data_IF_169668496724
#
_entry.id   IF_169668496724
#
_cell.length_a   1.000
_cell.length_b   1.000
_cell.length_c   1.000
_cell.angle_alpha   90.00
_cell.angle_beta   90.00
_cell.angle_gamma   90.00
#
_symmetry.space_group_name_H-M   'P 1'
#
loop_
_entity.id
_entity.type
_entity.pdbx_description
1 polymer ?
#
# COMPACT_ATOMS: atom_id res chain seq x y z
N UNK A 1 24.58 19.67 -9.23
CA UNK A 1 23.63 18.57 -7.73
C UNK A 1 24.15 18.61 -6.38
N UNK A 2 23.24 19.38 -5.26
CA UNK A 2 23.76 19.27 -4.16
C UNK A 2 23.19 18.15 -3.43
N UNK A 3 24.52 17.82 -2.23
CA UNK A 3 24.14 16.58 -1.65
C UNK A 3 23.08 15.95 -0.80
N UNK A 4 22.27 17.17 -0.82
CA UNK A 4 20.92 17.24 -0.24
C UNK A 4 19.79 17.03 -0.96
N UNK A 5 20.29 16.59 -2.11
CA UNK A 5 19.07 16.12 -3.05
C UNK A 5 19.02 14.52 -3.28
N UNK A 6 20.30 14.09 -2.93
CA UNK A 6 20.55 12.92 -2.92
C UNK A 6 19.90 12.14 -1.81
N UNK A 7 19.75 12.50 -0.15
CA UNK A 7 19.17 11.91 0.73
C UNK A 7 17.41 11.88 1.14
N UNK A 8 16.95 12.75 0.59
CA UNK A 8 15.69 13.07 0.18
C UNK A 8 15.45 11.60 -1.14
N UNK A 9 15.12 10.27 -0.26
CA UNK A 9 14.63 9.41 -1.36
C UNK A 9 12.98 10.11 -0.89
N UNK A 10 12.39 10.32 -1.80
CA UNK A 10 10.95 11.17 -1.60
C UNK A 10 10.31 9.77 -2.02
N UNK A 11 10.30 8.52 -0.83
CA UNK A 11 8.57 7.99 -0.76
C UNK A 11 7.44 8.14 -1.00
N UNK A 12 6.47 7.60 -1.70
CA UNK A 12 5.34 8.56 -2.46
C UNK A 12 4.29 8.36 -1.62
N UNK A 13 3.64 8.82 -1.02
CA UNK A 13 2.18 8.92 0.11
C UNK A 13 0.96 8.02 -0.83
N UNK A 14 0.54 7.60 -0.13
CA UNK A 14 -0.86 6.59 -0.33
C UNK A 14 -1.42 7.43 -1.32
N UNK A 15 -1.65 8.77 -1.23
CA UNK A 15 -3.07 9.53 -1.97
C UNK A 15 -1.84 9.06 -3.71
N UNK A 16 -0.76 10.12 -3.70
CA UNK A 16 0.05 10.12 -4.53
C UNK A 16 -0.02 8.44 -5.44
N UNK A 17 0.38 7.54 -4.78
CA UNK A 17 0.37 5.93 -5.24
C UNK A 17 -1.20 5.75 -6.14
N UNK A 18 -2.30 6.20 -5.48
CA UNK A 18 -3.53 6.09 -5.45
C UNK A 18 -4.19 6.96 -6.64
N UNK A 19 -3.38 8.09 -6.79
CA UNK A 19 -3.78 9.18 -7.86
C UNK A 19 -2.90 8.23 -9.16
N UNK A 20 -1.79 7.89 -9.07
CA UNK A 20 -0.89 7.10 -10.01
C UNK A 20 -1.62 5.97 -10.89
N UNK A 21 -2.08 5.13 -9.80
CA UNK A 21 -2.85 3.59 -10.01
C UNK A 21 -4.10 4.26 -10.56
N UNK A 22 -4.87 5.41 -10.32
CA UNK A 22 -6.00 5.70 -11.29
C UNK A 22 -5.91 6.33 -12.89
N UNK A 23 -4.73 7.35 -12.71
CA UNK A 23 -3.91 7.40 -14.35
C UNK A 23 -3.62 7.07 -15.23
N UNK A 24 -2.72 5.49 -14.53
CA UNK A 24 -2.36 4.77 -15.47
C UNK A 24 -3.40 3.58 -15.88
N UNK A 25 -4.61 3.55 -15.49
CA UNK A 25 -5.62 2.66 -15.70
C UNK A 25 -6.87 3.42 -15.57
N UNK A 26 -7.17 4.27 -16.54
CA UNK A 26 -7.92 5.40 -16.53
C UNK A 26 -9.20 4.60 -17.16
N UNK A 27 -9.01 3.52 -18.26
CA UNK A 27 -10.37 2.92 -18.25
C UNK A 27 -10.95 1.61 -17.94
N UNK A 28 -10.44 1.54 -16.59
CA UNK A 28 -10.41 0.03 -16.01
C UNK A 28 -11.54 0.18 -15.38
N UNK A 29 -12.56 -0.17 -15.42
CA UNK A 29 -14.14 -0.65 -15.08
C UNK A 29 -14.39 -1.92 -14.72
N UNK A 30 -13.24 -2.98 -15.03
CA UNK A 30 -13.44 -4.22 -14.43
C UNK A 30 -11.70 -4.75 -13.85
N UNK A 31 -11.08 -3.76 -13.19
CA UNK A 31 -10.30 -4.76 -11.92
C UNK A 31 -9.38 -4.08 -10.76
N UNK A 32 -8.76 -2.79 -11.14
CA UNK A 32 -8.36 -2.20 -9.96
C UNK A 32 -9.66 -2.03 -9.09
N UNK A 33 -10.58 -1.23 -9.21
CA UNK A 33 -12.02 -1.01 -8.54
C UNK A 33 -12.62 -1.77 -8.60
N UNK A 34 -12.94 -3.31 -9.14
CA UNK A 34 -13.43 -4.31 -8.50
C UNK A 34 -13.14 -4.61 -6.78
N UNK A 35 -13.58 -3.80 -5.96
CA UNK A 35 -12.84 -4.05 -4.44
C UNK A 35 -14.45 -4.73 -4.30
N UNK A 36 -15.28 -4.34 -4.43
CA UNK A 36 -16.39 -4.74 -3.66
C UNK A 36 -16.67 -6.59 -3.79
N UNK A 37 -16.26 -7.21 -4.14
CA UNK A 37 -15.88 -8.72 -4.14
C UNK A 37 -15.17 -9.02 -2.85
N UNK A 38 -14.21 -8.13 -2.76
CA UNK A 38 -13.09 -8.61 -1.58
C UNK A 38 -13.36 -8.40 -0.72
N UNK A 39 -13.17 -9.14 0.30
CA UNK A 39 -13.52 -9.15 1.99
C UNK A 39 -12.33 -9.00 3.02
N UNK A 40 -12.23 -8.17 3.57
CA UNK A 40 -11.31 -8.21 4.79
C UNK A 40 -11.77 -8.91 5.84
N UNK A 41 -10.90 -10.43 6.25
CA UNK A 41 -10.97 -11.09 6.73
C UNK A 41 -10.34 -11.25 8.46
N UNK A 42 -9.17 -10.72 7.83
CA UNK A 42 -8.28 -10.24 9.28
C UNK A 42 -7.66 -9.28 9.08
N UNK A 43 -7.18 -8.77 10.29
CA UNK A 43 -6.43 -7.26 10.21
C UNK A 43 -5.44 -7.49 11.42
N UNK A 44 -3.91 -7.21 10.68
CA UNK A 44 -3.05 -7.28 11.89
C UNK A 44 -1.95 -6.16 12.09
N UNK A 45 -1.97 -5.77 12.98
CA UNK A 45 -1.25 -4.68 13.38
C UNK A 45 -0.01 -4.92 14.04
N UNK A 46 1.48 -4.41 13.64
CA UNK A 46 2.52 -4.40 14.05
C UNK A 46 3.34 -3.13 14.69
N UNK A 47 2.94 -2.37 15.23
CA UNK A 47 3.80 -1.23 15.53
C UNK A 47 4.75 -1.35 16.35
N UNK A 48 5.88 -0.38 15.59
CA UNK A 48 7.09 -0.11 15.89
C UNK A 48 7.35 0.94 16.38
N UNK A 49 7.16 1.67 17.58
CA UNK A 49 6.96 3.04 18.35
C UNK A 49 8.90 3.73 17.87
N UNK A 50 10.00 2.98 18.13
CA UNK A 50 11.25 3.08 18.56
C UNK A 50 11.98 3.65 17.05
N UNK A 51 10.87 3.13 16.31
CA UNK A 51 10.97 3.44 14.60
C UNK A 51 10.13 4.52 14.08
N UNK A 52 9.03 5.03 14.32
CA UNK A 52 7.82 5.88 14.51
C UNK A 52 7.07 4.84 13.19
N UNK A 53 6.99 3.69 12.93
CA UNK A 53 6.64 2.60 11.82
C UNK A 53 5.40 1.44 12.63
N UNK A 54 4.64 1.67 11.39
CA UNK A 54 3.54 1.06 11.47
C UNK A 54 3.09 -0.42 10.26
N UNK A 55 3.10 -1.23 10.56
CA UNK A 55 2.45 -2.35 9.88
C UNK A 55 1.16 -2.39 10.02
N UNK A 56 0.46 -2.46 8.89
CA UNK A 56 -0.65 -3.26 8.56
C UNK A 56 -0.91 -4.25 7.31
N UNK A 57 -1.21 -5.48 8.30
CA UNK A 57 -1.36 -7.14 7.18
C UNK A 57 -2.95 -7.35 7.28
N UNK A 58 -2.96 -7.57 6.40
CA UNK A 58 -4.62 -7.80 5.95
C UNK A 58 -4.72 -9.57 5.50
N UNK A 59 -6.02 -10.45 5.57
CA UNK A 59 -6.07 -11.65 5.04
C UNK A 59 -7.27 -10.77 4.34
N UNK A 60 -6.91 -10.91 2.81
CA UNK A 60 -8.08 -10.29 1.85
C UNK A 60 -8.63 -11.34 0.99
N UNK A 61 -9.44 -11.95 0.61
CA UNK A 61 -10.48 -12.97 0.29
C UNK A 61 -11.02 -12.59 -0.98
N UNK A 62 -11.32 -13.04 -2.13
CA UNK A 62 -12.16 -13.10 -3.38
C UNK A 62 -11.94 -14.42 -3.89
N UNK A 63 -13.29 -14.89 -4.51
CA UNK A 63 -13.40 -16.09 -4.95
C UNK A 63 -12.93 -17.55 -4.13
N UNK A 64 -12.56 -17.19 -3.10
CA UNK A 64 -11.98 -18.82 -2.54
C UNK A 64 -10.34 -18.55 -2.40
N UNK A 65 -9.84 -17.27 -3.01
CA UNK A 65 -8.52 -17.19 -2.50
C UNK A 65 -8.01 -16.33 -1.70
N UNK A 66 -6.68 -16.39 -1.22
CA UNK A 66 -6.30 -15.51 0.21
C UNK A 66 -5.24 -14.38 -0.91
N UNK A 67 -5.06 -13.61 -0.37
CA UNK A 67 -4.25 -12.58 -0.82
C UNK A 67 -3.82 -11.85 0.62
N UNK A 68 -2.60 -11.23 0.83
CA UNK A 68 -1.58 -11.16 1.59
C UNK A 68 -1.26 -9.30 1.96
N UNK A 69 -2.12 -8.49 1.59
CA UNK A 69 -1.73 -7.14 1.76
C UNK A 69 -1.39 -6.60 2.55
N UNK A 70 0.16 -5.89 2.38
CA UNK A 70 0.86 -5.35 3.59
C UNK A 70 0.86 -3.35 3.06
N UNK A 71 0.67 -2.56 4.21
CA UNK A 71 0.95 -1.60 3.97
C UNK A 71 1.74 -1.11 5.33
N UNK A 72 2.99 -0.69 5.28
CA UNK A 72 4.11 0.02 5.98
C UNK A 72 3.90 1.43 6.27
N UNK A 73 3.67 1.72 7.16
CA UNK A 73 3.16 3.42 7.66
C UNK A 73 5.08 3.96 8.25
N UNK A 74 5.28 4.89 7.72
CA UNK A 74 6.15 5.66 8.17
C UNK A 74 5.91 6.64 8.57
N UNK A 75 6.68 7.60 10.13
CA UNK A 75 6.27 8.64 10.09
C UNK A 75 4.94 8.94 11.03
N UNK A 76 4.83 7.68 11.91
CA UNK A 76 3.57 7.34 12.56
C UNK A 76 3.86 8.30 14.00
N UNK A 77 2.75 8.95 14.18
CA UNK A 77 2.69 9.80 15.56
C UNK A 77 2.43 8.98 16.97
N UNK A 78 2.99 7.87 17.51
CA UNK A 78 2.33 7.45 18.62
C UNK A 78 2.27 8.58 19.90
N UNK A 79 1.03 9.18 20.05
CA UNK A 79 0.53 9.84 21.30
C UNK A 79 -0.46 9.07 21.96
N UNK A 80 -0.88 9.34 22.98
CA UNK A 80 -2.18 9.02 23.60
C UNK A 80 -3.22 9.56 23.23
N UNK A 81 -3.07 11.18 22.61
CA UNK A 81 -3.89 12.10 22.29
C UNK A 81 -5.28 11.67 20.90
N UNK A 82 -5.45 10.04 20.49
CA UNK A 82 -5.88 9.23 19.74
C UNK A 82 -6.56 8.34 18.93
N UNK A 83 -6.03 7.72 18.21
CA UNK A 83 -6.78 6.09 18.17
C UNK A 83 -6.13 5.26 19.14
N UNK A 84 -7.05 4.78 19.48
CA UNK A 84 -6.24 3.07 20.19
C UNK A 84 -6.14 2.06 19.16
N UNK A 85 -5.54 1.55 19.38
CA UNK A 85 -5.79 -0.62 18.34
C UNK A 85 -5.05 -0.97 19.62
N UNK A 86 -5.17 -2.19 18.91
CA UNK A 86 -4.74 -3.83 20.32
C UNK A 86 -3.94 -4.15 19.22
N UNK A 87 -2.70 -4.50 19.25
CA UNK A 87 -1.93 -4.87 18.18
C UNK A 87 -1.44 -6.66 18.68
N UNK A 88 -0.73 -7.17 17.52
CA UNK A 88 -0.80 -8.77 17.36
C UNK A 88 0.25 -9.18 18.42
N UNK A 89 0.44 -8.44 19.21
CA UNK A 89 1.13 -8.72 20.39
C UNK A 89 -0.01 -8.76 21.75
N UNK A 90 -0.79 -8.17 21.71
CA UNK A 90 -2.03 -7.99 22.78
C UNK A 90 -1.98 -6.75 22.99
N UNK A 91 -1.05 -6.23 22.85
CA UNK A 91 -1.20 -4.46 23.63
C UNK A 91 -1.52 -3.54 23.05
N UNK A 92 -1.92 -2.61 23.62
CA UNK A 92 -2.25 -1.55 23.20
C UNK A 92 -1.84 -0.62 23.21
N UNK A 93 -1.81 0.24 21.82
CA UNK A 93 -1.17 1.39 21.06
C UNK A 93 -2.30 2.66 20.98
N UNK A 94 -1.39 3.67 21.27
CA UNK A 94 -2.51 5.04 20.90
C UNK A 94 -1.37 5.89 19.72
N UNK A 95 -1.97 6.19 18.94
CA UNK A 95 -1.63 7.47 17.86
C UNK A 95 -2.15 7.89 17.42
N UNK A 96 -1.87 9.35 16.83
CA UNK A 96 -3.14 9.87 16.34
C UNK A 96 -3.28 8.92 14.53
N UNK A 97 -4.15 9.27 13.79
CA UNK A 97 -4.45 8.86 12.67
C UNK A 97 -3.62 9.16 11.22
N UNK A 98 -3.28 8.30 11.06
CA UNK A 98 -2.41 8.65 9.98
C UNK A 98 -3.02 9.32 8.54
N UNK A 99 -2.21 10.27 8.13
CA UNK A 99 -2.44 10.80 7.02
C UNK A 99 -1.94 9.92 5.30
N UNK A 100 -2.63 9.84 4.75
CA UNK A 100 -2.77 9.85 3.37
C UNK A 100 -1.54 10.54 2.59
N UNK A 101 -1.66 11.71 3.06
CA UNK A 101 -0.68 13.00 2.07
C UNK A 101 0.74 12.96 2.66
N UNK A 102 0.92 13.23 4.08
CA UNK A 102 2.30 13.27 4.78
C UNK A 102 2.74 12.31 5.04
N UNK A 103 2.05 10.64 5.43
CA UNK A 103 2.82 9.76 5.80
C UNK A 103 3.53 8.36 4.74
N UNK A 104 4.57 8.73 4.38
CA UNK A 104 5.73 7.59 3.46
C UNK A 104 4.67 6.64 3.26
N UNK A 105 5.02 5.90 2.37
CA UNK A 105 4.15 4.15 2.86
C UNK A 105 5.23 3.39 2.12
N UNK A 106 5.25 2.02 2.30
CA UNK A 106 6.09 1.00 1.63
C UNK A 106 4.60 0.32 1.68
N UNK A 107 4.56 -1.17 0.52
CA UNK A 107 3.39 -1.72 0.02
C UNK A 107 3.94 -2.78 -0.91
N UNK A 108 2.67 -3.63 0.08
CA UNK A 108 3.55 -5.24 -0.55
C UNK A 108 2.03 -6.14 -0.94
N UNK A 109 1.74 -7.17 -2.02
CA UNK A 109 0.66 -7.65 -1.53
C UNK A 109 1.19 -8.70 -2.65
N UNK A 110 0.68 -10.24 -2.51
CA UNK A 110 0.70 -12.23 -2.96
C UNK A 110 0.27 -11.47 -4.30
N UNK A 111 -0.79 -11.12 -4.61
CA UNK A 111 -1.80 -10.94 -6.18
C UNK A 111 -0.98 -11.13 -7.34
N UNK A 112 -1.56 -11.89 -7.98
CA UNK A 112 -0.69 -11.54 -9.79
C UNK A 112 -0.50 -9.95 -10.35
N UNK A 113 -1.60 -9.22 -9.70
CA UNK A 113 -1.28 -7.77 -10.04
C UNK A 113 -0.10 -7.10 -9.48
N UNK A 114 -0.09 -7.24 -8.44
CA UNK A 114 0.97 -6.56 -7.92
C UNK A 114 2.17 -7.04 -8.50
N UNK A 115 2.08 -8.23 -8.43
CA UNK A 115 3.55 -9.18 -8.39
C UNK A 115 4.12 -8.65 -9.86
N UNK A 116 3.03 -8.41 -11.17
CA UNK A 116 3.44 -8.78 -12.29
C UNK A 116 3.43 -7.07 -12.70
N UNK A 117 2.66 -6.77 -12.28
CA UNK A 117 2.32 -4.68 -12.76
C UNK A 117 3.07 -3.54 -11.70
N UNK A 118 2.40 -3.96 -10.60
CA UNK A 118 3.28 -2.69 -9.35
C UNK A 118 4.58 -3.78 -8.75
N UNK A 119 4.94 -4.48 -8.77
CA UNK A 119 6.38 -4.52 -7.84
C UNK A 119 7.42 -3.82 -8.79
N UNK A 120 7.65 -3.83 -9.90
CA UNK A 120 8.93 -3.12 -10.23
C UNK A 120 8.72 -1.47 -10.37
N UNK A 121 7.80 -1.14 -10.50
CA UNK A 121 7.19 0.08 -10.63
C UNK A 121 7.71 0.59 -8.93
N UNK A 122 6.70 0.46 -7.67
CA UNK A 122 6.89 0.54 -6.81
C UNK A 122 7.95 0.55 -5.83
N UNK A 123 8.88 0.03 -6.95
CA UNK A 123 10.95 -0.17 -6.33
C UNK A 123 11.07 1.21 -6.58
N UNK A 124 10.80 1.32 -8.16
CA UNK A 124 12.08 2.38 -8.66
C UNK A 124 11.04 3.59 -8.22
N UNK A 125 10.23 4.02 -7.41
CA UNK A 125 9.47 4.68 -6.90
C UNK A 125 9.68 5.04 -4.91
N UNK A 126 10.77 3.55 -5.01
CA UNK A 126 10.78 3.51 -3.51
C UNK A 126 10.04 3.25 -2.50
N UNK A 127 8.55 3.47 -2.92
CA UNK A 127 7.14 2.56 -2.62
C UNK A 127 6.88 0.95 -2.04
N UNK A 128 7.88 0.44 -2.49
CA UNK A 128 8.16 -1.54 -2.48
C UNK A 128 8.63 -2.28 -1.21
N UNK A 129 7.93 -2.36 -0.21
CA UNK A 129 8.48 -3.19 0.95
C UNK A 129 8.67 -4.69 0.53
N UNK A 130 9.84 -4.85 0.62
CA UNK A 130 10.29 -6.08 0.39
C UNK A 130 11.11 -6.35 -1.19
N UNK A 131 11.45 -7.38 -1.96
CA UNK A 131 12.52 -7.78 -3.01
C UNK A 131 11.64 -7.50 -4.18
N UNK A 132 12.45 -6.23 -4.85
CA UNK A 132 12.38 -5.84 -6.68
C UNK A 132 12.20 -7.22 -7.44
N UNK A 133 11.33 -7.45 -8.23
CA UNK A 133 11.21 -8.43 -9.17
C UNK A 133 11.82 -7.84 -10.52
N UNK A 134 11.97 -9.05 -11.38
CA UNK A 134 12.19 -8.58 -12.82
C UNK A 134 11.33 -7.99 -13.24
N UNK A 135 11.70 -6.58 -14.32
CA UNK A 135 10.25 -5.77 -14.67
C UNK A 135 9.48 -6.87 -15.95
N UNK A 136 7.93 -6.71 -16.15
CA UNK A 136 7.70 -7.54 -17.07
C UNK A 136 7.93 -6.91 -18.21
N UNK A 137 8.07 -8.29 -18.56
CA UNK A 137 8.09 -8.23 -20.21
C UNK A 137 6.92 -8.84 -20.81
N UNK A 138 6.42 -8.46 -21.89
CA UNK A 138 4.94 -9.51 -22.53
C UNK A 138 5.37 -10.50 -23.73
N UNK A 139 5.47 -10.97 -23.74
CA UNK A 139 5.76 -12.16 -24.91
C UNK A 139 5.03 -11.78 -26.13
N UNK A 140 4.46 -10.48 -26.46
CA UNK A 140 4.05 -10.28 -27.90
C UNK A 140 2.86 -10.49 -27.90
N UNK A 141 1.68 -10.72 -27.03
CA UNK A 141 0.52 -11.33 -27.24
C UNK A 141 -0.67 -10.17 -26.95
N UNK A 142 0.28 -9.20 -26.47
CA UNK A 142 -1.01 -8.05 -25.90
C UNK A 142 -0.39 -6.71 -25.42
N UNK A 143 -0.94 -5.79 -24.80
CA UNK A 143 -0.30 -4.66 -24.59
C UNK A 143 0.32 -4.87 -22.92
N UNK A 144 1.38 -3.75 -22.58
CA UNK A 144 2.46 -4.22 -21.81
C UNK A 144 1.06 -4.00 -20.43
N UNK A 145 1.46 -4.83 -19.26
CA UNK A 145 0.47 -5.06 -18.08
C UNK A 145 0.68 -3.82 -17.22
N UNK A 146 1.59 -3.09 -16.84
CA UNK A 146 1.71 -1.50 -16.85
C UNK A 146 2.72 -1.08 -17.78
N UNK A 147 1.89 0.24 -18.77
CA UNK A 147 2.32 0.43 -19.60
C UNK A 147 2.92 1.89 -19.27
N UNK A 148 2.63 2.56 -18.78
CA UNK A 148 3.54 3.88 -18.14
C UNK A 148 4.41 3.12 -16.96
N UNK A 149 4.89 2.01 -16.55
CA UNK A 149 5.54 1.60 -15.57
C UNK A 149 5.51 2.63 -14.34
N UNK A 150 4.04 2.92 -13.96
CA UNK A 150 3.95 4.02 -13.06
C UNK A 150 3.72 3.20 -11.61
N UNK A 151 4.07 3.58 -10.60
CA UNK A 151 3.53 3.15 -8.99
C UNK A 151 2.16 3.03 -8.84
N UNK A 152 1.80 1.50 -8.41
CA UNK A 152 0.27 1.36 -8.50
C UNK A 152 0.14 0.25 -7.22
N UNK A 153 -1.22 0.75 -6.78
CA UNK A 153 -1.72 -0.39 -5.71
C UNK A 153 -2.95 -1.06 -6.78
N UNK A 154 -2.53 -2.27 -6.29
CA UNK A 154 -3.31 -3.35 -6.49
C UNK A 154 -4.78 -3.52 -5.80
N UNK A 155 -5.82 -4.02 -6.48
CA UNK A 155 -7.63 -3.84 -5.88
C UNK A 155 -7.46 -4.21 -4.22
N UNK A 156 -6.82 -4.90 -3.51
CA UNK A 156 -6.29 -5.54 -2.45
C UNK A 156 -6.13 -4.67 -1.55
N UNK A 157 -5.13 -3.93 -2.29
CA UNK A 157 -4.01 -2.21 -1.24
C UNK A 157 -5.02 -1.62 -1.67
N UNK A 158 -6.11 -1.30 -2.70
CA UNK A 158 -7.28 -0.21 -2.30
C UNK A 158 -8.23 -0.82 -1.34
N UNK A 159 -8.66 -1.98 -0.98
CA UNK A 159 -9.90 -2.28 -0.44
C UNK A 159 -9.45 -2.25 1.46
N UNK A 160 -7.94 -2.83 1.03
CA UNK A 160 -7.60 -2.41 2.59
C UNK A 160 -7.31 -0.57 3.01
N UNK A 161 -6.78 0.21 2.03
CA UNK A 161 -6.67 1.02 2.30
C UNK A 161 -8.23 2.16 2.72
N UNK A 162 -8.96 1.37 1.65
CA UNK A 162 -10.92 1.81 2.16
C UNK A 162 -11.01 1.39 3.37
N UNK A 163 -10.99 0.19 4.20
CA UNK A 163 -11.29 0.03 5.16
C UNK A 163 -10.25 0.64 6.54
N UNK A 164 -9.33 1.12 6.23
CA UNK A 164 -8.68 2.24 6.93
C UNK A 164 -9.04 3.39 7.30
N UNK A 165 -9.75 3.69 6.23
CA UNK A 165 -10.34 5.18 5.95
C UNK A 165 -11.34 5.38 6.93
N UNK A 166 -12.58 3.92 6.55
CA UNK A 166 -13.58 3.68 6.62
C UNK A 166 -13.78 3.65 8.46
N UNK A 167 -12.24 3.23 8.97
CA UNK A 167 -12.12 2.70 10.42
C UNK A 167 -11.64 4.21 11.33
N UNK A 168 -11.44 4.99 10.82
CA UNK A 168 -10.99 6.89 11.08
C UNK A 168 -9.23 6.46 11.15
N UNK A 169 -8.80 5.34 10.84
CA UNK A 169 -7.30 5.08 11.31
C UNK A 169 -6.50 5.72 9.84
N UNK A 170 -7.06 6.25 8.80
CA UNK A 170 -6.31 6.58 7.69
C UNK A 170 -7.08 8.08 7.88
N UNK A 171 -6.69 9.54 7.44
CA UNK A 171 -7.26 10.28 7.07
C UNK A 171 -6.86 11.32 5.77
N UNK A 172 -7.57 12.05 5.11
CA UNK A 172 -7.61 12.50 3.87
C UNK A 172 -6.51 13.55 3.45
#
# INVERSE_FOLDING_TARGET
MNFSDWLELNESSLNDILKSTINAFPNTSKRQYATNPIKIVKLNWSPFPGMNTLFVRAIAQNEGREYNPLILFKKVNYSKDGISLVANDGKKYDLKPMSSKENDILLRCNCGDFYWRGNYADHLDHSLYGKKRKKYKSLGIGPPANPENTPMMCKHLIKLTKVLKEAGILTS
#
